data_IF_804222401549
#
_entry.id   IF_804222401549
#
_cell.length_a   1.000
_cell.length_b   1.000
_cell.length_c   1.000
_cell.angle_alpha   90.00
_cell.angle_beta   90.00
_cell.angle_gamma   90.00
#
_symmetry.space_group_name_H-M   'P 1'
#
loop_
_entity.id
_entity.type
_entity.pdbx_description
1 polymer ?
#
# COMPACT_ATOMS: atom_id res chain seq x y z
N UNK A 1 18.79 -38.00 7.33
CA UNK A 1 20.07 -36.98 6.95
C UNK A 1 21.09 -37.33 7.49
N UNK A 2 22.36 -37.23 6.93
CA UNK A 2 23.99 -37.17 7.32
C UNK A 2 24.11 -36.15 8.02
N UNK A 3 25.44 -35.91 8.69
CA UNK A 3 25.93 -35.16 9.81
C UNK A 3 26.46 -33.71 8.83
N UNK A 4 26.76 -34.21 7.48
CA UNK A 4 27.04 -33.30 6.97
C UNK A 4 26.09 -32.58 6.40
N UNK A 5 24.77 -33.25 6.01
CA UNK A 5 23.57 -32.02 5.30
C UNK A 5 23.14 -31.36 6.29
N UNK A 6 23.26 -31.55 7.48
CA UNK A 6 23.08 -30.54 8.83
C UNK A 6 23.51 -29.69 8.57
N UNK A 7 25.15 -29.84 8.48
CA UNK A 7 25.81 -28.69 8.38
C UNK A 7 25.52 -27.53 7.58
N UNK A 8 25.10 -27.30 6.50
CA UNK A 8 24.74 -26.90 5.05
C UNK A 8 23.44 -26.25 5.54
N UNK A 9 22.55 -26.44 6.39
CA UNK A 9 21.54 -25.44 6.77
C UNK A 9 21.79 -24.54 6.73
N UNK A 10 22.42 -23.79 7.96
CA UNK A 10 22.55 -22.71 8.44
C UNK A 10 22.95 -21.90 7.09
N UNK A 11 23.92 -22.34 6.39
CA UNK A 11 24.37 -21.32 5.00
C UNK A 11 23.15 -21.28 3.75
N UNK A 12 22.63 -22.26 3.41
CA UNK A 12 21.26 -22.05 2.81
C UNK A 12 20.27 -21.06 3.26
N UNK A 13 19.88 -20.73 5.01
CA UNK A 13 18.90 -20.44 5.64
C UNK A 13 19.74 -18.65 5.39
N UNK A 14 20.84 -18.68 5.45
CA UNK A 14 21.10 -17.46 5.49
C UNK A 14 21.18 -16.67 3.51
N UNK A 15 21.65 -17.78 2.65
CA UNK A 15 21.16 -17.52 1.00
C UNK A 15 19.76 -17.62 0.54
N UNK A 16 18.53 -18.29 1.14
CA UNK A 16 17.23 -17.56 1.67
C UNK A 16 16.88 -16.31 1.99
N UNK A 17 17.61 -15.99 3.20
CA UNK A 17 17.37 -14.87 3.98
C UNK A 17 17.84 -13.45 3.28
N UNK A 18 19.34 -13.30 2.64
CA UNK A 18 19.63 -12.91 1.21
C UNK A 18 19.07 -12.39 0.26
N UNK A 19 18.68 -13.34 -0.48
CA UNK A 19 17.62 -13.29 -1.67
C UNK A 19 15.88 -13.12 -1.28
N UNK A 20 15.70 -13.19 -0.05
CA UNK A 20 14.36 -12.71 0.25
C UNK A 20 14.48 -10.91 0.94
N UNK A 21 16.03 -10.85 1.15
CA UNK A 21 15.93 -9.20 1.57
C UNK A 21 16.40 -8.39 0.21
N UNK A 22 17.24 -8.54 -0.63
CA UNK A 22 17.72 -8.25 -1.70
C UNK A 22 16.17 -7.82 -2.88
N UNK A 23 15.44 -8.76 -2.99
CA UNK A 23 14.49 -8.95 -3.48
C UNK A 23 12.72 -8.61 -2.96
N UNK A 24 13.05 -8.12 -1.64
CA UNK A 24 11.99 -7.38 -0.88
C UNK A 24 10.59 -8.90 -0.83
N UNK A 25 11.16 -9.89 -1.21
CA UNK A 25 9.94 -10.65 -1.31
C UNK A 25 9.74 -11.46 -0.06
N UNK A 26 9.94 -11.32 1.25
CA UNK A 26 9.65 -12.06 2.46
C UNK A 26 7.98 -12.38 2.41
N UNK A 27 7.13 -10.94 2.35
CA UNK A 27 6.01 -11.55 2.67
C UNK A 27 5.03 -12.09 1.35
N UNK A 28 6.14 -12.26 0.33
CA UNK A 28 5.70 -13.02 -0.92
C UNK A 28 5.68 -14.21 -0.50
N UNK A 29 6.77 -14.71 0.07
CA UNK A 29 6.92 -16.14 0.71
C UNK A 29 5.94 -16.15 1.52
N UNK A 30 5.78 -15.71 2.57
CA UNK A 30 4.72 -15.98 3.68
C UNK A 30 3.70 -16.32 3.25
N UNK A 31 2.93 -15.41 2.08
CA UNK A 31 1.87 -15.10 1.52
C UNK A 31 1.75 -16.45 0.39
N UNK A 32 2.80 -16.93 0.35
CA UNK A 32 2.59 -18.69 -1.03
C UNK A 32 2.30 -19.50 0.10
N UNK A 33 3.53 -19.71 1.33
CA UNK A 33 3.00 -20.88 1.82
C UNK A 33 1.93 -21.01 2.85
N UNK A 34 1.59 -19.55 3.18
CA UNK A 34 -0.40 -19.34 3.71
C UNK A 34 -1.27 -20.35 2.58
N UNK A 35 -1.10 -19.52 1.61
CA UNK A 35 -1.59 -20.26 0.87
C UNK A 35 -1.64 -21.79 0.41
N UNK A 36 -0.52 -22.31 0.12
CA UNK A 36 -0.06 -23.49 0.28
C UNK A 36 -0.82 -24.54 1.08
N UNK A 37 -0.75 -24.31 2.36
CA UNK A 37 -1.73 -24.04 3.57
C UNK A 37 -3.21 -25.01 3.22
N UNK A 38 -3.69 -23.66 2.73
CA UNK A 38 -5.43 -23.56 2.74
C UNK A 38 -5.73 -24.83 0.98
N UNK A 39 -4.42 -25.06 0.79
CA UNK A 39 -5.07 -26.24 -0.19
C UNK A 39 -4.55 -27.33 -0.03
N UNK A 40 -4.29 -27.78 0.95
CA UNK A 40 -4.25 -29.46 1.62
C UNK A 40 -5.54 -29.53 2.30
N UNK A 41 -5.81 -31.05 1.65
CA UNK A 41 -7.13 -31.55 1.82
C UNK A 41 -7.75 -31.68 3.14
N UNK A 42 -6.81 -32.01 3.89
CA UNK A 42 -7.10 -32.52 5.50
C UNK A 42 -6.79 -31.30 6.67
N UNK A 43 -8.21 -30.61 7.05
CA UNK A 43 -8.09 -29.81 7.73
C UNK A 43 -8.22 -30.22 9.55
N UNK A 44 -7.19 -31.32 9.49
CA UNK A 44 -7.31 -31.82 11.00
C UNK A 44 -5.66 -31.38 10.79
N UNK A 45 -5.14 -31.53 10.33
CA UNK A 45 -3.83 -31.09 10.24
C UNK A 45 -2.96 -29.88 10.69
N UNK A 46 -2.19 -29.87 11.71
CA UNK A 46 -2.11 -28.61 12.44
C UNK A 46 -1.59 -27.23 11.46
N UNK A 47 -2.31 -26.04 11.77
CA UNK A 47 -1.68 -24.73 11.39
C UNK A 47 -0.31 -24.45 11.55
N UNK A 48 0.22 -24.15 10.01
CA UNK A 48 1.86 -23.74 9.99
C UNK A 48 2.24 -24.75 9.52
N UNK A 49 2.30 -25.98 9.09
CA UNK A 49 2.54 -27.24 8.12
C UNK A 49 2.24 -27.14 6.65
N UNK A 50 3.67 -27.94 5.81
CA UNK A 50 3.14 -27.75 4.10
C UNK A 50 3.68 -29.28 3.81
N UNK A 51 3.21 -30.35 2.94
CA UNK A 51 3.30 -31.21 2.35
C UNK A 51 5.33 -30.49 1.82
N UNK A 52 6.16 -31.20 1.74
CA UNK A 52 7.24 -31.08 1.34
C UNK A 52 7.28 -30.99 -0.66
N UNK A 53 6.37 -31.65 -0.81
CA UNK A 53 6.31 -31.11 -2.41
C UNK A 53 5.93 -29.68 -2.93
N UNK A 54 5.35 -28.76 -1.69
CA UNK A 54 5.08 -27.44 -1.71
C UNK A 54 6.12 -26.19 -1.44
N UNK A 55 7.12 -27.17 -0.58
CA UNK A 55 8.23 -26.24 -0.41
C UNK A 55 9.27 -25.87 -1.23
N UNK A 56 9.38 -26.69 -2.71
CA UNK A 56 9.81 -26.31 -3.65
C UNK A 56 9.04 -24.78 -4.26
N UNK A 57 7.83 -25.27 -4.88
CA UNK A 57 6.88 -24.17 -5.10
C UNK A 57 6.72 -23.07 -4.53
N UNK A 58 6.83 -23.11 -3.30
CA UNK A 58 7.11 -21.80 -1.90
C UNK A 58 8.44 -20.94 -3.02
N UNK A 59 9.67 -22.05 -2.82
CA UNK A 59 11.22 -21.37 -2.24
C UNK A 59 11.35 -20.87 -4.16
N UNK A 60 10.54 -21.56 -4.99
CA UNK A 60 10.36 -20.62 -6.10
C UNK A 60 9.84 -19.03 -6.50
N UNK A 61 9.28 -18.45 -5.41
CA UNK A 61 8.81 -17.65 -5.07
C UNK A 61 10.22 -16.28 -5.35
N UNK A 62 11.19 -16.59 -4.25
CA UNK A 62 12.42 -16.30 -4.42
C UNK A 62 13.43 -15.89 -5.23
N UNK A 63 12.46 -15.73 -6.87
CA UNK A 63 13.18 -15.79 -7.93
C UNK A 63 14.14 -14.50 -8.10
N UNK A 64 15.61 -14.43 -7.96
CA UNK A 64 16.27 -15.58 -8.95
C UNK A 64 17.29 -16.59 -8.15
N UNK A 65 16.35 -17.09 -7.05
CA UNK A 65 17.39 -18.07 -5.91
C UNK A 65 16.97 -19.27 -6.55
N UNK A 66 18.28 -19.66 -7.42
CA UNK A 66 18.54 -21.42 -7.41
C UNK A 66 19.08 -22.33 -6.38
N UNK A 67 18.24 -22.91 -6.04
CA UNK A 67 18.46 -23.98 -4.55
C UNK A 67 18.95 -24.96 -5.69
N UNK A 68 19.28 -26.30 -5.11
CA UNK A 68 19.59 -27.36 -5.60
C UNK A 68 18.36 -28.50 -5.11
N UNK A 69 17.94 -29.62 -5.34
CA UNK A 69 16.80 -30.37 -4.78
C UNK A 69 17.30 -31.49 -4.03
N UNK A 70 18.59 -31.18 -3.97
CA UNK A 70 19.49 -31.82 -2.37
C UNK A 70 19.33 -30.65 -1.41
N UNK A 71 19.15 -29.37 -1.73
CA UNK A 71 19.13 -28.18 -0.84
C UNK A 71 18.02 -28.22 -0.20
N UNK A 72 16.69 -28.46 -0.83
CA UNK A 72 15.41 -28.25 -0.75
C UNK A 72 15.00 -29.47 0.07
N UNK A 73 15.83 -31.03 -0.12
CA UNK A 73 15.71 -31.83 0.46
C UNK A 73 15.98 -31.66 1.99
N UNK A 74 17.27 -31.64 2.22
CA UNK A 74 17.94 -31.39 3.65
C UNK A 74 17.08 -30.26 4.10
N UNK A 75 16.42 -29.25 3.83
CA UNK A 75 16.08 -28.32 4.17
C UNK A 75 14.27 -28.86 5.07
N UNK A 76 13.99 -29.95 4.04
CA UNK A 76 12.85 -30.27 4.39
C UNK A 76 12.87 -31.31 5.27
N UNK A 77 13.94 -32.29 5.26
CA UNK A 77 13.82 -33.00 6.69
C UNK A 77 14.52 -32.26 7.95
N UNK A 78 15.19 -31.00 7.90
CA UNK A 78 15.56 -30.22 8.70
C UNK A 78 14.28 -29.90 9.32
N UNK A 79 13.05 -29.14 8.94
CA UNK A 79 12.16 -28.39 9.05
C UNK A 79 10.65 -29.30 9.51
N UNK A 80 11.10 -31.02 9.12
CA UNK A 80 10.26 -32.33 9.22
C UNK A 80 9.40 -32.00 10.49
N UNK A 81 7.98 -32.16 10.56
CA UNK A 81 7.46 -32.43 11.27
C UNK A 81 7.51 -33.70 12.90
N UNK A 82 7.90 -33.67 13.80
CA UNK A 82 8.29 -34.45 14.58
C UNK A 82 7.00 -35.26 14.57
N UNK A 83 5.60 -35.64 14.60
CA UNK A 83 4.88 -36.49 14.33
C UNK A 83 3.98 -36.71 12.98
N UNK A 84 4.20 -35.71 11.73
CA UNK A 84 3.63 -35.93 10.44
C UNK A 84 4.67 -35.92 9.41
N UNK A 85 4.98 -36.88 9.26
CA UNK A 85 6.02 -37.71 8.30
C UNK A 85 5.58 -36.98 6.83
N UNK A 86 7.32 -36.42 6.59
CA UNK A 86 6.88 -35.59 5.08
C UNK A 86 6.01 -33.80 5.39
N UNK A 87 6.02 -33.50 6.32
CA UNK A 87 5.22 -32.45 6.64
C UNK A 87 6.27 -31.26 7.27
N UNK A 88 6.37 -30.26 6.51
CA UNK A 88 7.71 -29.33 6.77
C UNK A 88 6.78 -27.80 7.29
N UNK A 89 7.12 -27.66 8.54
CA UNK A 89 7.12 -26.75 9.35
C UNK A 89 7.44 -24.96 9.38
N UNK A 90 7.32 -24.72 8.32
CA UNK A 90 6.75 -23.54 7.51
C UNK A 90 7.22 -22.75 8.11
N UNK A 91 6.31 -22.45 9.02
CA UNK A 91 6.41 -21.09 10.13
C UNK A 91 7.70 -21.29 10.80
N UNK A 92 8.39 -22.70 11.63
CA UNK A 92 9.72 -22.32 12.16
C UNK A 92 10.75 -21.52 11.02
N UNK A 93 10.63 -22.37 9.83
CA UNK A 93 11.10 -21.47 9.03
C UNK A 93 11.07 -20.56 8.61
N UNK A 94 10.50 -19.61 8.24
CA UNK A 94 9.54 -18.08 7.79
C UNK A 94 10.48 -17.80 9.27
N UNK A 95 10.42 -17.78 10.66
CA UNK A 95 11.23 -17.40 12.03
C UNK A 95 12.48 -17.31 11.65
N UNK A 96 12.88 -18.62 11.00
CA UNK A 96 14.38 -18.53 11.05
C UNK A 96 15.09 -17.63 9.91
N UNK A 97 14.51 -17.75 8.90
CA UNK A 97 14.72 -17.15 7.65
C UNK A 97 14.66 -15.39 7.79
N UNK A 98 13.44 -15.07 8.85
CA UNK A 98 13.61 -13.54 9.25
C UNK A 98 15.03 -13.49 10.12
N UNK A 99 14.88 -14.09 10.77
CA UNK A 99 16.01 -13.96 12.25
C UNK A 99 17.15 -13.77 11.00
N UNK A 100 17.51 -14.35 10.29
CA UNK A 100 19.44 -14.10 9.43
C UNK A 100 18.99 -12.54 8.47
N UNK A 101 17.55 -12.43 8.24
CA UNK A 101 16.95 -11.39 7.59
C UNK A 101 17.58 -9.99 8.32
N UNK A 102 17.67 -10.12 9.62
CA UNK A 102 17.55 -8.94 10.86
C UNK A 102 19.28 -8.88 11.09
N UNK A 103 19.64 -10.20 11.11
CA UNK A 103 21.24 -10.53 11.06
C UNK A 103 22.14 -9.36 10.03
N UNK A 104 21.24 -9.25 8.62
CA UNK A 104 22.23 -8.82 7.59
C UNK A 104 21.67 -7.20 7.50
N UNK A 105 20.48 -6.70 8.26
CA UNK A 105 20.26 -5.37 8.12
C UNK A 105 19.47 -5.42 9.83
N UNK A 106 20.52 -4.47 10.53
CA UNK A 106 19.79 -4.51 11.56
C UNK A 106 18.55 -3.13 11.55
N UNK A 107 18.56 -2.47 10.73
CA UNK A 107 17.40 -1.37 10.46
C UNK A 107 16.29 -2.25 9.10
N UNK A 108 16.18 -3.60 9.17
CA UNK A 108 15.13 -4.38 8.86
C UNK A 108 13.95 -4.17 9.21
N UNK A 109 13.11 -3.14 9.74
CA UNK A 109 11.91 -3.02 9.83
C UNK A 109 11.10 -3.76 9.22
N UNK A 110 10.69 -4.44 9.63
CA UNK A 110 9.63 -5.75 8.87
C UNK A 110 8.56 -4.85 8.46
N UNK A 111 8.38 -4.73 7.21
CA UNK A 111 7.52 -4.41 6.13
C UNK A 111 5.59 -4.57 6.71
N UNK A 112 5.57 -2.99 7.59
CA UNK A 112 4.72 -2.91 8.13
C UNK A 112 3.39 -4.01 7.67
N UNK A 113 2.77 -5.23 8.56
CA UNK A 113 1.95 -5.70 7.97
C UNK A 113 1.08 -4.68 7.16
N UNK A 114 0.78 -5.38 5.68
CA UNK A 114 -0.67 -4.62 5.11
C UNK A 114 -1.98 -4.69 5.99
N UNK A 115 -2.01 -3.60 6.68
CA UNK A 115 -3.59 -3.75 7.54
C UNK A 115 -4.19 -3.20 6.63
N UNK A 116 -6.06 -3.03 6.61
CA UNK A 116 -6.31 -2.71 6.11
C UNK A 116 -6.59 -1.23 5.78
N UNK A 117 -6.03 -0.53 6.75
CA UNK A 117 -5.83 1.08 7.58
C UNK A 117 -4.69 1.16 6.12
N UNK A 118 -3.38 0.78 5.95
CA UNK A 118 -2.27 1.32 5.17
C UNK A 118 -2.61 0.86 4.09
N UNK A 119 -3.38 -0.28 3.58
CA UNK A 119 -4.04 -0.57 2.38
C UNK A 119 -4.85 0.65 1.59
N UNK A 120 -6.21 1.39 2.61
CA UNK A 120 -6.69 2.31 2.38
C UNK A 120 -5.76 3.97 2.15
N UNK A 121 -5.14 4.02 3.00
CA UNK A 121 -3.97 4.88 2.98
C UNK A 121 -3.28 4.95 1.76
N UNK A 122 -2.89 4.10 1.45
CA UNK A 122 -1.41 3.52 0.10
C UNK A 122 -2.35 4.18 -1.34
N UNK A 123 -3.73 3.72 -1.47
CA UNK A 123 -4.37 3.92 -2.48
C UNK A 123 -4.36 5.50 -2.49
N UNK A 124 -5.09 6.13 -1.31
CA UNK A 124 -4.94 7.22 -1.16
C UNK A 124 -3.85 8.57 -1.86
N UNK A 125 -2.44 7.94 -0.77
CA UNK A 125 -1.15 8.49 -0.94
C UNK A 125 -0.96 8.48 -3.07
N UNK A 126 -1.29 7.61 -3.47
CA UNK A 126 -1.31 7.04 -5.05
C UNK A 126 -1.90 8.75 -5.83
N UNK A 127 -3.01 7.97 -5.50
CA UNK A 127 -4.29 9.24 -6.24
C UNK A 127 -3.83 10.55 -5.71
N UNK A 128 -3.33 11.12 -4.44
CA UNK A 128 -3.00 12.25 -4.19
C UNK A 128 -2.06 13.04 -4.25
N UNK A 129 -0.74 11.91 -4.98
CA UNK A 129 0.57 12.40 -5.66
C UNK A 129 -0.06 12.81 -6.93
N UNK A 130 -0.34 11.57 -7.52
CA UNK A 130 -0.77 11.64 -9.13
C UNK A 130 -1.50 12.62 -9.67
N UNK A 131 -2.21 12.84 -8.82
CA UNK A 131 -3.19 14.38 -8.83
C UNK A 131 -2.61 15.46 -8.68
N UNK A 132 -1.28 15.63 -7.81
CA UNK A 132 -0.95 16.88 -7.79
C UNK A 132 -2.19 17.47 -6.52
N UNK A 133 -3.03 17.02 -6.14
CA UNK A 133 -3.81 17.50 -4.94
C UNK A 133 -3.15 18.67 -3.63
N UNK A 134 -3.74 19.60 -3.27
CA UNK A 134 -3.72 19.99 -2.22
C UNK A 134 -4.47 19.37 -1.14
N UNK A 135 -4.03 17.74 -0.47
CA UNK A 135 -4.65 17.34 0.64
C UNK A 135 -5.62 18.27 1.46
N UNK A 136 -5.05 19.62 1.87
CA UNK A 136 -5.27 20.29 3.16
C UNK A 136 -6.27 21.33 2.57
N UNK A 137 -6.46 21.79 1.48
CA UNK A 137 -7.27 22.96 0.85
C UNK A 137 -8.83 22.54 1.47
N UNK A 138 -9.33 21.61 1.02
CA UNK A 138 -11.14 21.67 1.45
C UNK A 138 -11.15 20.78 2.73
N UNK A 139 -10.77 21.08 3.14
CA UNK A 139 -10.61 20.97 4.74
C UNK A 139 -10.79 22.26 5.17
N UNK A 140 -9.50 22.97 5.28
CA UNK A 140 -9.48 24.61 5.58
C UNK A 140 -10.79 25.18 5.57
N UNK A 141 -11.85 25.25 4.81
CA UNK A 141 -12.83 25.60 4.11
C UNK A 141 -13.82 25.07 5.24
N UNK A 142 -14.01 24.56 5.96
CA UNK A 142 -14.61 23.50 7.00
C UNK A 142 -14.30 23.63 8.45
N UNK A 143 -13.03 24.04 8.79
CA UNK A 143 -12.13 24.33 9.30
C UNK A 143 -12.36 25.72 10.01
N UNK A 144 -13.36 26.66 10.91
CA UNK A 144 -13.24 27.83 10.55
C UNK A 144 -12.66 28.63 11.82
N UNK A 145 -12.41 27.38 13.09
CA UNK A 145 -11.41 27.97 14.56
C UNK A 145 -10.40 27.44 14.05
N UNK A 146 -9.63 26.87 13.06
CA UNK A 146 -8.08 26.58 12.61
C UNK A 146 -7.98 25.08 13.69
N UNK A 147 -8.96 24.66 14.45
CA UNK A 147 -8.52 23.26 15.51
C UNK A 147 -8.23 21.95 14.80
N UNK A 148 -8.28 22.16 13.47
CA UNK A 148 -7.71 20.74 12.80
C UNK A 148 -8.47 19.79 12.95
N UNK A 149 -10.06 20.11 13.43
CA UNK A 149 -11.03 18.80 13.72
C UNK A 149 -12.28 19.40 12.62
N UNK A 150 -12.63 18.30 12.53
CA UNK A 150 -13.98 17.92 11.78
C UNK A 150 -14.99 17.09 12.03
N UNK A 151 -16.60 17.24 11.97
CA UNK A 151 -17.48 16.52 12.12
C UNK A 151 -17.03 15.18 11.32
N UNK A 152 -17.42 14.30 11.24
CA UNK A 152 -17.51 13.53 10.44
C UNK A 152 -18.20 13.38 8.79
N UNK A 153 -19.62 14.16 9.06
CA UNK A 153 -19.73 14.89 7.58
C UNK A 153 -19.69 15.42 7.33
N UNK A 154 -18.92 16.13 7.75
CA UNK A 154 -18.29 17.84 7.23
C UNK A 154 -16.51 16.83 6.38
N UNK A 155 -16.08 15.73 7.21
CA UNK A 155 -14.83 15.37 6.52
C UNK A 155 -15.31 14.06 5.50
N UNK A 156 -16.36 13.39 5.24
CA UNK A 156 -17.27 12.80 3.93
C UNK A 156 -17.37 13.85 2.90
N UNK A 157 -17.62 15.10 3.21
CA UNK A 157 -18.02 16.28 2.20
C UNK A 157 -17.04 17.25 1.39
N UNK A 158 -15.68 17.18 2.41
CA UNK A 158 -14.38 17.55 1.87
C UNK A 158 -14.25 16.32 1.15
N UNK A 159 -13.37 15.43 1.70
CA UNK A 159 -13.30 14.06 0.29
C UNK A 159 -13.95 13.79 -0.81
N UNK A 160 -15.41 14.28 -0.93
CA UNK A 160 -15.96 14.31 -2.03
C UNK A 160 -15.53 15.21 -3.02
N UNK A 161 -15.09 16.36 -2.15
CA UNK A 161 -14.81 17.70 -3.10
C UNK A 161 -13.17 17.01 -3.86
N UNK A 162 -12.27 16.76 -3.62
CA UNK A 162 -11.14 15.58 -3.47
C UNK A 162 -11.27 14.71 -4.71
N UNK A 163 -12.76 14.06 -4.72
CA UNK A 163 -12.91 13.41 -6.12
C UNK A 163 -12.66 11.84 -5.03
N UNK A 164 -12.83 11.74 -3.98
CA UNK A 164 -12.51 10.47 -2.92
C UNK A 164 -13.85 9.83 -3.02
N UNK A 165 -14.21 8.75 -3.43
CA UNK A 165 -15.54 8.03 -3.10
C UNK A 165 -16.10 7.45 -3.86
N UNK A 166 -16.78 6.38 -3.19
CA UNK A 166 -17.55 5.56 -4.05
C UNK A 166 -17.80 6.12 -5.91
N UNK A 167 -18.12 5.52 -6.45
CA UNK A 167 -17.89 6.05 -8.01
C UNK A 167 -16.96 7.02 -8.00
N UNK A 168 -16.10 7.33 -7.51
CA UNK A 168 -15.46 8.99 -8.16
C UNK A 168 -13.98 8.63 -8.60
N UNK A 169 -12.93 9.72 -9.39
CA UNK A 169 -11.68 9.57 -9.57
C UNK A 169 -10.72 8.21 -8.88
N UNK A 170 -10.76 8.76 -7.31
CA UNK A 170 -10.23 7.54 -6.30
C UNK A 170 -10.92 6.66 -5.65
N UNK A 171 -11.68 5.64 -6.31
CA UNK A 171 -12.60 4.80 -6.18
C UNK A 171 -12.32 4.35 -4.59
N UNK A 172 -13.12 4.41 -3.43
CA UNK A 172 -12.79 3.98 -1.84
C UNK A 172 -14.00 3.75 -1.75
N UNK A 173 -14.53 2.53 -1.21
CA UNK A 173 -15.79 1.93 -0.87
C UNK A 173 -16.26 2.61 0.44
N UNK A 174 -17.58 3.20 0.84
CA UNK A 174 -18.26 4.06 1.39
C UNK A 174 -17.19 3.36 3.27
N UNK A 175 -17.56 1.92 3.46
CA UNK A 175 -16.99 1.42 4.51
C UNK A 175 -15.69 1.20 5.14
N UNK A 176 -14.96 1.90 4.15
CA UNK A 176 -13.46 1.85 4.11
C UNK A 176 -12.69 3.37 4.47
N UNK A 177 -13.61 4.77 3.85
CA UNK A 177 -14.00 6.03 4.35
C UNK A 177 -14.16 6.00 5.49
N UNK A 178 -15.46 4.84 5.84
CA UNK A 178 -15.80 4.71 7.41
C UNK A 178 -14.57 4.41 8.82
N UNK A 179 -14.05 3.08 7.84
CA UNK A 179 -13.38 2.13 8.84
C UNK A 179 -11.82 3.60 9.01
N UNK A 180 -11.39 4.08 7.87
CA UNK A 180 -10.36 5.12 7.96
C UNK A 180 -10.60 6.18 8.50
N UNK A 181 -11.66 6.96 8.90
CA UNK A 181 -11.91 8.10 9.65
C UNK A 181 -12.45 7.95 11.04
N UNK A 182 -12.58 6.79 11.51
CA UNK A 182 -12.55 5.81 12.81
C UNK A 182 -11.62 6.34 13.54
N UNK A 183 -10.71 5.80 13.19
CA UNK A 183 -9.14 5.82 13.14
C UNK A 183 -8.16 7.06 13.45
N UNK A 184 -9.07 8.14 12.56
CA UNK A 184 -8.54 9.64 13.49
C UNK A 184 -9.57 10.53 13.91
N UNK A 185 -10.66 9.30 14.93
CA UNK A 185 -11.39 10.52 15.79
C UNK A 185 -10.32 10.88 17.13
N UNK A 186 -10.33 12.09 17.59
CA UNK A 186 -10.06 12.47 18.52
C UNK A 186 -10.64 12.02 20.00
N UNK A 187 -9.68 11.11 20.92
CA UNK A 187 -10.29 11.13 22.34
C UNK A 187 -10.86 11.28 23.14
N UNK A 188 -10.28 13.44 22.86
CA UNK A 188 -11.14 14.03 23.77
C UNK A 188 -12.35 14.26 22.97
N UNK A 189 -12.31 14.18 21.57
CA UNK A 189 -13.88 14.78 21.08
C UNK A 189 -14.31 13.96 20.66
N UNK A 190 -15.50 12.90 21.02
CA UNK A 190 -15.41 11.45 20.09
C UNK A 190 -16.53 11.66 19.68
N UNK A 191 -16.84 12.49 18.30
CA UNK A 191 -17.21 12.86 17.17
C UNK A 191 -17.11 13.71 16.10
N UNK A 192 -15.21 14.36 16.38
CA UNK A 192 -14.03 15.28 15.28
C UNK A 192 -12.90 14.28 14.87
N UNK A 193 -13.36 14.35 13.72
CA UNK A 193 -11.56 13.37 12.84
C UNK A 193 -10.60 14.70 13.19
N UNK A 194 -9.59 14.15 12.96
CA UNK A 194 -8.30 14.61 13.37
C UNK A 194 -7.70 15.26 12.05
N UNK A 195 -8.52 15.76 10.92
CA UNK A 195 -8.05 15.64 9.65
C UNK A 195 -6.65 16.41 9.56
N UNK A 196 -5.54 16.81 10.66
CA UNK A 196 -4.43 17.47 10.07
C UNK A 196 -3.41 16.19 10.35
N UNK A 197 -4.05 15.31 11.61
CA UNK A 197 -3.21 13.71 11.33
C UNK A 197 -3.31 12.77 10.27
N UNK A 198 -4.44 13.05 9.43
CA UNK A 198 -4.93 12.49 8.23
C UNK A 198 -4.00 12.69 7.35
N UNK A 199 -4.02 14.06 6.74
CA UNK A 199 -2.72 14.64 6.31
C UNK A 199 -1.61 14.78 6.20
N UNK A 200 -1.16 14.49 7.62
CA UNK A 200 0.44 14.43 7.70
C UNK A 200 0.46 13.06 7.79
N UNK A 201 0.02 11.96 7.63
CA UNK A 201 0.13 10.52 7.77
C UNK A 201 0.08 10.16 6.19
N UNK A 202 -0.86 10.88 5.46
CA UNK A 202 -0.64 10.47 3.80
C UNK A 202 0.30 11.40 3.09
N UNK A 203 0.91 12.30 3.50
CA UNK A 203 1.97 13.58 3.10
C UNK A 203 3.44 12.65 3.51
N UNK A 204 3.38 12.27 4.82
CA UNK A 204 4.92 11.65 5.39
C UNK A 204 5.35 10.39 4.65
N UNK A 205 4.39 9.63 4.08
CA UNK A 205 4.46 8.37 3.92
C UNK A 205 5.65 8.09 2.44
N UNK A 206 6.61 7.68 2.65
CA UNK A 206 7.08 6.64 1.24
C UNK A 206 6.06 5.94 0.55
N UNK A 207 6.02 6.18 -0.77
CA UNK A 207 5.13 5.82 -1.89
C UNK A 207 6.36 4.96 -2.69
N UNK A 208 6.18 3.33 -2.15
CA UNK A 208 7.02 2.46 -3.04
C UNK A 208 8.53 2.40 -3.08
N UNK A 209 8.63 2.99 -1.40
CA UNK A 209 9.72 2.88 -0.80
C UNK A 209 11.21 3.64 -1.08
N UNK A 210 10.91 4.90 -2.14
CA UNK A 210 11.16 5.89 -2.64
C UNK A 210 10.57 6.94 -1.66
N UNK A 211 11.46 7.97 -0.89
CA UNK A 211 11.33 9.37 0.04
C UNK A 211 10.60 10.33 -1.04
N UNK A 212 9.57 10.54 -1.33
CA UNK A 212 9.29 11.54 -2.06
C UNK A 212 9.58 13.56 -1.58
N UNK A 213 10.22 13.97 -2.27
CA UNK A 213 10.68 15.19 -1.77
C UNK A 213 9.57 15.47 -2.04
N UNK A 214 8.70 16.20 -0.70
CA UNK A 214 7.33 17.01 -0.77
C UNK A 214 7.83 18.94 -1.03
N UNK A 215 7.54 19.27 -2.18
CA UNK A 215 7.79 20.19 -2.56
C UNK A 215 7.43 21.55 -1.29
N UNK A 216 8.20 21.69 -0.32
CA UNK A 216 7.71 22.50 0.90
C UNK A 216 6.74 24.20 0.06
N UNK A 217 6.03 24.05 0.05
CA UNK A 217 5.05 25.55 -0.38
C UNK A 217 4.83 26.27 0.87
N UNK A 218 5.99 27.09 1.13
CA UNK A 218 6.20 27.74 2.21
C UNK A 218 5.27 28.67 2.45
N UNK A 219 4.56 28.37 3.83
CA UNK A 219 3.80 28.97 4.87
C UNK A 219 4.58 29.63 5.38
N UNK A 220 5.39 30.71 4.22
CA UNK A 220 5.59 32.27 5.08
C UNK A 220 4.86 32.51 5.62
N UNK A 221 4.63 33.09 7.16
CA UNK A 221 4.16 34.19 7.30
C UNK A 221 4.96 35.33 7.05
N UNK A 222 3.74 36.61 7.04
CA UNK A 222 3.77 37.54 5.91
C UNK A 222 5.31 38.67 6.07
N UNK A 223 5.68 38.30 4.93
CA UNK A 223 6.71 39.05 4.12
C UNK A 223 6.46 39.77 2.96
N UNK A 224 6.14 40.77 2.93
CA UNK A 224 5.50 41.45 1.39
C UNK A 224 6.52 41.64 0.76
N UNK A 225 6.59 40.52 0.00
CA UNK A 225 7.86 40.38 -1.23
C UNK A 225 6.59 41.30 -2.88
N UNK A 226 7.46 42.44 -3.17
CA UNK A 226 7.43 43.50 -4.00
C UNK A 226 6.99 42.59 -5.39
N UNK A 227 5.70 42.89 -6.01
CA UNK A 227 5.58 42.62 -7.07
C UNK A 227 6.64 42.37 -8.24
N UNK A 228 6.55 41.59 -9.03
CA UNK A 228 7.59 41.27 -10.12
C UNK A 228 6.59 42.07 -11.20
N UNK A 229 7.53 43.33 -11.63
CA UNK A 229 6.71 44.05 -13.08
C UNK A 229 6.80 43.71 -14.48
N UNK A 230 6.22 43.76 -15.14
CA UNK A 230 5.80 42.87 -16.07
C UNK A 230 5.33 41.55 -16.71
N UNK A 231 4.47 41.58 -16.91
CA UNK A 231 3.39 40.58 -17.54
C UNK A 231 3.30 41.68 -18.79
N UNK A 232 3.66 41.24 -19.84
CA UNK A 232 3.40 41.75 -21.36
C UNK A 232 1.99 41.57 -21.98
N UNK A 233 1.05 42.29 -21.90
CA UNK A 233 -0.81 41.81 -22.24
C UNK A 233 -0.31 41.50 -23.53
N UNK A 234 -0.56 40.32 -24.07
CA UNK A 234 -1.20 40.26 -25.90
C UNK A 234 -2.39 40.47 -26.05
N UNK A 235 -2.85 41.25 -26.95
CA UNK A 235 -4.17 41.35 -27.38
C UNK A 235 -4.78 40.07 -27.71
N UNK A 236 -5.82 39.59 -27.60
CA UNK A 236 -7.02 39.34 -27.79
C UNK A 236 -7.30 39.33 -30.03
N UNK A 237 -6.38 38.37 -30.38
CA UNK A 237 -7.33 38.64 -32.04
C UNK A 237 -8.91 38.53 -31.99
N UNK A 238 -9.59 39.13 -32.53
CA UNK A 238 -10.90 39.28 -32.94
C UNK A 238 -11.13 38.34 -34.19
N UNK A 239 -12.01 36.52 -33.27
CA UNK A 239 -11.99 35.68 -34.35
C UNK A 239 -13.51 35.70 -34.63
N UNK A 240 -14.11 36.22 -35.91
CA UNK A 240 -15.44 36.17 -36.43
C UNK A 240 -16.02 35.13 -36.32
N UNK A 241 -17.15 34.97 -35.66
CA UNK A 241 -18.29 33.62 -35.56
C UNK A 241 -19.40 33.64 -36.13
N UNK A 242 -18.83 33.03 -37.63
CA UNK A 242 -20.00 32.76 -38.40
C UNK A 242 -20.99 32.07 -37.84
N UNK A 243 -22.41 32.36 -38.34
CA UNK A 243 -23.41 32.40 -37.49
C UNK A 243 -24.00 31.10 -39.38
N UNK A 244 -23.83 29.43 -38.65
CA UNK A 244 -24.48 28.78 -39.80
C UNK A 244 -25.38 28.24 -39.48
N UNK A 245 -26.11 28.05 -40.78
CA UNK A 245 -27.90 28.17 -40.92
C UNK A 245 -28.16 26.89 -39.99
N UNK A 246 -29.81 26.99 -39.53
CA UNK A 246 -30.71 26.17 -39.24
C UNK A 246 -30.93 25.02 -40.58
N UNK A 247 -31.10 23.92 -40.22
CA UNK A 247 -32.06 23.62 -41.80
C UNK A 247 -33.53 22.69 -40.70
N UNK A 248 -34.51 23.20 -41.84
CA UNK A 248 -35.66 22.89 -41.73
C UNK A 248 -35.53 21.35 -41.54
N UNK A 249 -36.34 20.44 -40.74
CA UNK A 249 -37.27 19.05 -41.35
C UNK A 249 -37.98 19.14 -40.82
N UNK A 250 -38.95 19.07 -42.09
CA UNK A 250 -40.30 18.95 -42.51
C UNK A 250 -41.08 17.28 -41.78
N UNK A 251 -42.28 17.35 -41.05
CA UNK A 251 -43.26 16.84 -41.21
C UNK A 251 -43.78 15.75 -42.49
N UNK A 252 -43.90 14.26 -41.67
CA UNK A 252 -44.39 13.60 -42.31
C UNK A 252 -45.21 12.33 -41.43
N UNK A 253 -46.42 12.34 -41.42
CA UNK A 253 -47.54 11.38 -41.18
C UNK A 253 -47.77 10.30 -41.67
N UNK A 254 -47.48 9.11 -41.88
CA UNK A 254 -48.81 8.34 -42.25
C UNK A 254 -50.07 7.69 -41.41
N UNK A 255 -51.12 7.89 -41.79
CA UNK A 255 -52.34 7.35 -41.16
C UNK A 255 -52.22 5.80 -41.04
#
# INVERSE_FOLDING_TARGET
MTFEEIKTIPVLLQRIAQAAYEHHRYDALCKRFEHLEKLKDDKTIACGVVPHDYVRQAIAELAPLRLLDKDIESLCFYYEHPFILHFFRYIDFLKDVKYEMALIDRKYEETPKETRLTSILNVLKRYVHNSGLNFNEPFRDFDTFGKNLLNMSQMKRALHVLRIGPGQRCDVSEEDIDFLLKHYVEPTAERHVNYKKLTDDLMRGRVCGKVLPWRETGDGDGELRAKPSSWTVLSPTSTTFDQGRHPDKADKRPG
#
